data_IF_383302625394
#
_entry.id   IF_383302625394
#
_cell.length_a   1.000
_cell.length_b   1.000
_cell.length_c   1.000
_cell.angle_alpha   90.00
_cell.angle_beta   90.00
_cell.angle_gamma   90.00
#
_symmetry.space_group_name_H-M   'P 1'
#
loop_
_entity.id
_entity.type
_entity.pdbx_description
1 polymer ?
#
# COMPACT_ATOMS: atom_id res chain seq x y z
N UNK A 1 -10.47 28.95 -1.41
CA UNK A 1 -10.59 28.01 -1.34
C UNK A 1 -8.86 27.07 -0.27
N UNK A 2 -9.72 25.98 0.50
CA UNK A 2 -8.33 25.30 0.96
C UNK A 2 -7.46 24.47 0.25
N UNK A 3 -6.55 24.73 0.12
CA UNK A 3 -5.18 24.29 -0.18
C UNK A 3 -5.07 22.89 -1.08
N UNK A 4 -5.80 22.36 0.56
CA UNK A 4 -6.00 20.56 0.06
C UNK A 4 -7.11 19.57 -1.47
N UNK A 5 -7.92 20.61 -1.06
CA UNK A 5 -9.16 20.82 -2.12
C UNK A 5 -8.75 20.94 -3.49
N UNK A 6 -7.75 22.29 -3.58
CA UNK A 6 -7.43 23.32 -4.65
C UNK A 6 -6.40 21.57 -4.84
N UNK A 7 -5.23 21.34 -4.63
CA UNK A 7 -4.65 20.13 -4.90
C UNK A 7 -5.16 18.59 -5.49
N UNK A 8 -6.31 18.60 -4.68
CA UNK A 8 -7.05 16.88 -4.97
C UNK A 8 -7.77 17.62 -6.61
N UNK A 9 -7.98 18.74 -6.81
CA UNK A 9 -9.19 18.83 -7.63
C UNK A 9 -8.40 18.94 -9.26
N UNK A 10 -6.70 19.24 -8.45
CA UNK A 10 -5.79 19.56 -9.68
C UNK A 10 -5.18 17.87 -9.95
N UNK A 11 -5.59 17.47 -9.23
CA UNK A 11 -5.02 15.82 -9.21
C UNK A 11 -3.38 15.77 -8.91
N UNK A 12 -3.22 16.97 -7.98
CA UNK A 12 -1.43 17.24 -7.93
C UNK A 12 -0.88 16.13 -6.57
N UNK A 13 -0.50 15.12 -6.95
CA UNK A 13 -0.06 13.70 -5.85
C UNK A 13 1.19 14.72 -4.72
N UNK A 14 1.97 15.41 -5.67
CA UNK A 14 2.96 15.96 -4.79
C UNK A 14 2.43 16.86 -3.91
N UNK A 15 1.31 17.68 -4.18
CA UNK A 15 1.11 18.73 -3.63
C UNK A 15 0.08 17.88 -2.15
N UNK A 16 -0.84 16.98 -2.94
CA UNK A 16 -1.44 16.29 -1.36
C UNK A 16 -0.37 15.36 -0.71
N UNK A 17 0.37 14.94 -0.96
CA UNK A 17 1.85 14.10 -0.36
C UNK A 17 2.03 14.97 0.95
N UNK A 18 1.88 16.76 0.67
CA UNK A 18 2.82 17.41 1.93
C UNK A 18 1.49 17.70 3.02
N UNK A 19 0.72 17.16 3.15
CA UNK A 19 -0.29 17.06 3.72
C UNK A 19 -0.69 16.26 4.87
N UNK A 20 -0.79 16.35 6.12
CA UNK A 20 -0.91 15.28 6.78
C UNK A 20 -2.04 14.54 6.81
N UNK A 21 -2.14 13.55 7.12
CA UNK A 21 -3.39 12.43 6.83
C UNK A 21 -3.24 11.31 7.61
N UNK A 22 -4.35 10.68 8.03
CA UNK A 22 -4.78 9.42 8.76
C UNK A 22 -5.36 8.27 7.78
N UNK A 23 -4.51 7.20 7.89
CA UNK A 23 -4.60 5.44 7.51
C UNK A 23 -5.46 5.09 8.72
N UNK A 24 -6.45 4.85 8.66
CA UNK A 24 -7.08 4.29 10.01
C UNK A 24 -7.55 2.52 9.58
N UNK A 25 -7.42 2.43 8.32
CA UNK A 25 -7.97 0.61 7.52
C UNK A 25 -6.22 0.38 7.02
N UNK A 26 -5.16 -0.01 7.42
CA UNK A 26 -4.35 -0.42 6.38
C UNK A 26 -4.22 -1.91 6.78
N UNK A 27 -5.01 -2.93 5.51
CA UNK A 27 -3.50 -4.44 5.93
C UNK A 27 -2.15 -4.19 5.39
N UNK A 28 -1.77 -4.46 6.68
CA UNK A 28 -0.05 -4.33 5.73
C UNK A 28 0.12 -5.40 4.74
N UNK A 29 -0.10 -6.35 4.60
CA UNK A 29 -0.15 -7.72 3.60
C UNK A 29 -0.60 -6.83 2.09
N UNK A 30 -1.52 -5.86 1.55
CA UNK A 30 -1.48 -5.30 0.20
C UNK A 30 -1.22 -3.86 0.49
N UNK A 31 -0.89 -3.18 2.15
CA UNK A 31 -0.71 -1.59 2.15
C UNK A 31 0.93 -1.09 1.69
N UNK A 32 1.75 -2.62 1.33
CA UNK A 32 3.04 -2.02 1.42
C UNK A 32 3.62 -1.34 -0.10
N UNK A 33 4.53 -0.83 0.21
CA UNK A 33 5.41 -0.23 -1.34
C UNK A 33 5.63 -0.97 -1.80
N UNK A 34 5.00 -1.07 -3.17
CA UNK A 34 5.78 -2.48 -4.29
C UNK A 34 7.16 -2.30 -4.57
N UNK A 35 7.79 -1.09 -4.63
CA UNK A 35 8.84 -0.66 -5.00
C UNK A 35 9.79 -1.52 -4.12
N UNK A 36 9.49 -0.67 -3.14
CA UNK A 36 10.18 -1.29 -1.85
C UNK A 36 10.17 -2.40 -1.21
N UNK A 37 9.38 -3.42 -1.73
CA UNK A 37 9.23 -4.67 -2.00
C UNK A 37 10.58 -5.67 -2.72
N UNK A 38 9.77 -5.02 -4.19
CA UNK A 38 10.78 -6.01 -5.06
C UNK A 38 12.42 -5.70 -5.07
N UNK A 39 13.16 -4.13 -4.18
CA UNK A 39 14.45 -4.07 -4.15
C UNK A 39 14.95 -4.81 -3.22
N UNK A 40 13.95 -5.47 -2.48
CA UNK A 40 14.40 -5.90 -1.07
C UNK A 40 14.20 -7.86 -1.32
N UNK A 41 13.59 -8.09 -1.88
CA UNK A 41 12.99 -9.63 -2.25
C UNK A 41 12.96 -9.73 -3.82
N UNK A 42 13.06 -9.26 -4.38
CA UNK A 42 13.34 -9.33 -6.02
C UNK A 42 11.78 -10.23 -6.15
N UNK A 43 10.63 -10.00 -5.42
CA UNK A 43 9.49 -10.15 -5.97
C UNK A 43 8.71 -9.06 -6.56
N UNK A 44 7.97 -9.35 -7.69
CA UNK A 44 7.48 -8.17 -8.41
C UNK A 44 5.53 -8.75 -7.74
N UNK A 45 5.16 -7.74 -7.42
CA UNK A 45 3.49 -7.50 -7.47
C UNK A 45 2.90 -6.65 -8.31
N UNK A 46 2.15 -7.14 -9.46
CA UNK A 46 1.68 -6.44 -10.39
C UNK A 46 0.44 -5.89 -9.90
N UNK A 47 0.25 -4.45 -10.33
CA UNK A 47 -0.99 -3.84 -9.71
C UNK A 47 -1.96 -4.72 -10.69
N UNK A 48 -3.16 -4.70 -10.08
CA UNK A 48 -4.73 -5.38 -10.56
C UNK A 48 -4.85 -4.36 -11.83
N UNK A 49 -4.97 -4.95 -13.41
CA UNK A 49 -5.64 -4.65 -14.58
C UNK A 49 -6.75 -4.09 -14.50
N UNK A 50 -7.59 -5.09 -14.20
CA UNK A 50 -9.32 -4.32 -13.68
C UNK A 50 -9.63 -4.81 -12.39
N UNK A 51 -10.54 -3.94 -11.74
CA UNK A 51 -11.32 -4.58 -10.45
C UNK A 51 -11.62 -5.29 -10.55
N UNK A 52 -11.71 -6.11 -9.33
CA UNK A 52 -12.16 -7.19 -9.07
C UNK A 52 -13.89 -7.21 -8.70
N UNK A 53 -14.09 -8.67 -9.34
CA UNK A 53 -15.51 -8.43 -8.90
C UNK A 53 -16.57 -9.52 -8.15
N UNK A 54 -15.42 -10.25 -7.13
CA UNK A 54 -15.80 -11.08 -6.34
C UNK A 54 -14.55 -11.40 -4.78
N UNK A 55 -14.94 -11.59 -4.09
CA UNK A 55 -14.15 -12.15 -2.95
C UNK A 55 -13.20 -13.71 -3.18
N UNK A 56 -13.54 -14.13 -4.09
CA UNK A 56 -12.71 -15.11 -4.91
C UNK A 56 -12.22 -14.62 -5.83
N UNK A 57 -12.41 -14.07 -6.64
CA UNK A 57 -11.07 -13.51 -7.27
C UNK A 57 -10.09 -12.66 -6.61
N UNK A 58 -10.71 -12.06 -5.82
CA UNK A 58 -9.76 -11.30 -4.56
C UNK A 58 -8.64 -12.08 -4.04
N UNK A 59 -9.11 -13.77 -4.01
CA UNK A 59 -8.53 -14.75 -2.85
C UNK A 59 -7.18 -15.47 -4.22
N UNK A 60 -7.64 -15.50 -5.15
CA UNK A 60 -7.06 -16.01 -6.61
C UNK A 60 -6.13 -14.96 -6.64
N UNK A 61 -6.36 -13.80 -6.63
CA UNK A 61 -4.81 -13.03 -7.31
C UNK A 61 -3.75 -12.50 -5.61
N UNK A 62 -4.70 -12.89 -4.53
CA UNK A 62 -3.46 -13.03 -3.61
C UNK A 62 -2.70 -14.56 -3.26
N UNK A 63 -3.30 -15.29 -3.69
CA UNK A 63 -2.92 -16.37 -3.84
C UNK A 63 -1.66 -16.41 -4.76
N UNK A 64 -1.70 -15.97 -5.69
CA UNK A 64 -0.94 -15.41 -6.68
C UNK A 64 0.57 -14.94 -6.62
N UNK A 65 0.17 -13.99 -6.14
CA UNK A 65 1.43 -12.97 -5.63
C UNK A 65 1.54 -12.48 -4.20
N UNK A 66 0.69 -13.25 -3.26
CA UNK A 66 0.86 -12.89 -1.91
C UNK A 66 0.94 -14.75 -1.46
N UNK A 67 2.36 -15.36 -2.00
CA UNK A 67 2.14 -17.12 -1.77
C UNK A 67 2.90 -16.92 -0.20
N UNK A 68 3.29 -18.17 0.29
CA UNK A 68 3.65 -18.53 1.34
C UNK A 68 5.09 -18.20 1.89
N UNK A 69 5.68 -17.52 0.91
CA UNK A 69 6.80 -16.62 1.37
C UNK A 69 6.83 -15.47 2.11
N UNK A 70 5.40 -15.13 1.94
CA UNK A 70 5.27 -13.52 2.40
C UNK A 70 4.28 -14.43 4.20
N UNK A 71 4.18 -15.53 4.41
CA UNK A 71 3.73 -15.89 5.41
C UNK A 71 4.38 -16.57 6.88
N UNK A 72 6.12 -15.98 6.17
CA UNK A 72 7.42 -16.27 7.52
C UNK A 72 6.57 -14.94 8.11
N UNK A 73 7.37 -15.38 9.73
CA UNK A 73 7.68 -14.03 10.39
C UNK A 73 8.21 -12.99 10.51
N UNK A 74 9.64 -13.18 9.57
CA UNK A 74 10.23 -12.64 9.12
C UNK A 74 9.68 -11.34 8.03
N UNK A 75 9.56 -12.51 6.87
CA UNK A 75 8.42 -11.33 5.78
C UNK A 75 7.11 -10.57 6.45
N UNK A 76 6.36 -11.09 7.27
CA UNK A 76 5.33 -10.30 8.02
C UNK A 76 5.67 -9.35 8.78
N UNK A 77 6.78 -9.34 9.57
CA UNK A 77 7.83 -7.83 9.70
C UNK A 77 8.40 -6.86 8.77
N UNK A 78 8.44 -7.59 7.57
CA UNK A 78 9.16 -6.74 6.20
C UNK A 78 8.27 -6.08 5.58
N UNK A 79 6.91 -6.73 5.41
CA UNK A 79 5.68 -6.06 5.10
C UNK A 79 4.91 -5.20 5.97
N UNK A 80 4.98 -5.09 6.69
CA UNK A 80 4.81 -3.84 7.98
C UNK A 80 5.39 -3.01 7.74
N UNK A 81 7.05 -2.74 7.72
CA UNK A 81 7.88 -1.94 7.17
C UNK A 81 7.27 -1.55 5.80
N UNK A 82 7.43 -1.99 4.87
CA UNK A 82 7.37 -1.59 3.30
C UNK A 82 5.67 -0.84 3.66
N UNK A 83 4.88 -0.76 4.78
CA UNK A 83 3.68 -0.13 4.89
C UNK A 83 3.81 1.35 4.90
N UNK A 84 4.74 0.98 6.37
CA UNK A 84 5.54 2.38 6.68
C UNK A 84 5.71 3.53 5.86
N UNK A 85 6.43 2.54 5.10
CA UNK A 85 7.32 3.53 3.91
C UNK A 85 6.39 3.74 2.76
N UNK A 86 5.39 3.41 2.39
CA UNK A 86 4.10 3.66 1.63
C UNK A 86 3.41 4.94 2.40
N UNK A 87 3.19 5.41 3.26
CA UNK A 87 2.52 5.57 4.86
C UNK A 87 3.72 7.07 4.38
N UNK A 88 4.63 6.90 4.63
CA UNK A 88 5.60 7.86 4.73
C UNK A 88 5.66 8.91 3.41
N UNK A 89 5.92 7.85 2.35
CA UNK A 89 5.83 8.83 1.07
C UNK A 89 4.86 9.56 0.68
N UNK A 90 3.31 8.92 1.21
CA UNK A 90 2.33 9.19 0.76
C UNK A 90 1.72 10.56 2.10
N UNK A 91 2.85 10.92 2.82
CA UNK A 91 2.55 11.95 4.00
C UNK A 91 1.34 11.62 4.71
N UNK A 92 1.45 10.13 5.71
CA UNK A 92 0.44 9.50 6.61
C UNK A 92 1.26 9.76 7.50
N UNK A 93 0.35 10.49 8.77
CA UNK A 93 0.97 10.41 10.00
C UNK A 93 0.73 9.77 11.15
N UNK A 94 -0.69 9.33 10.42
CA UNK A 94 -1.65 8.57 11.59
C UNK A 94 -1.84 6.61 10.52
N UNK A 95 -1.33 5.93 11.41
CA UNK A 95 -1.29 4.76 10.63
C UNK A 95 -2.12 4.03 11.63
N UNK A 96 -3.06 3.25 11.07
CA UNK A 96 -3.69 1.99 11.90
C UNK A 96 -3.54 0.95 10.67
N UNK A 97 -3.14 -0.09 11.52
CA UNK A 97 -2.41 -1.54 10.77
C UNK A 97 -3.14 -3.07 11.26
N UNK A 98 -3.94 -3.31 10.49
CA UNK A 98 -4.09 -4.44 10.63
C UNK A 98 -3.90 -5.85 10.58
#
# INVERSE_FOLDING_TARGET
MNSFTYALEQRNLEELRKYPKADLHNHFVLGGNRMFIYQKTRKKIEPLANPLSSMDEMNQWSQKYIDQDFNSTAMRKFLIRATFEQAKEDGVTVLEIG
#
